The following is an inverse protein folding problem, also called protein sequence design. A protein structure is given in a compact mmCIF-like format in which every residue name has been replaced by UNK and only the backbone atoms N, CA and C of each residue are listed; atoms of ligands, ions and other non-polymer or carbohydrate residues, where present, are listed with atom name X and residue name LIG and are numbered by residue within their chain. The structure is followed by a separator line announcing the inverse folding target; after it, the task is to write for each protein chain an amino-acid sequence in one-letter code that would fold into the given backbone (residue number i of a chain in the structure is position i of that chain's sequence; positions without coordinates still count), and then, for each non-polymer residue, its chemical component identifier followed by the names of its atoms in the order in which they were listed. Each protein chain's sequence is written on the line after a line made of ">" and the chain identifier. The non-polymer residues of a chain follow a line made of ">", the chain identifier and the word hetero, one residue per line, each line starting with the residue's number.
data_IF_789894264309
#
_entry.id   IF_789894264309
#
_cell.length_a   1.000
_cell.length_b   1.000
_cell.length_c   1.000
_cell.angle_alpha   90.00
_cell.angle_beta   90.00
_cell.angle_gamma   90.00
#
_symmetry.space_group_name_H-M   'P 1'
#
loop_
_entity.id
_entity.type
_entity.pdbx_description
1 polymer ?
#
# COMPACT_ATOMS: atom_id res chain seq x y z
N UNK A 1 55.57 -25.20 11.60
CA UNK A 1 54.65 -24.35 10.61
C UNK A 1 53.31 -24.64 10.19
N UNK A 2 52.77 -24.02 10.74
CA UNK A 2 50.98 -23.99 11.01
C UNK A 2 50.32 -23.34 9.85
N UNK A 3 49.67 -24.42 8.75
CA UNK A 3 48.98 -23.84 7.85
C UNK A 3 47.90 -23.40 8.39
N UNK A 4 47.50 -22.03 8.08
CA UNK A 4 46.56 -21.69 8.66
C UNK A 4 45.41 -22.15 7.51
N UNK A 5 44.25 -22.65 8.31
CA UNK A 5 42.98 -22.90 7.82
C UNK A 5 42.64 -21.47 6.98
N UNK A 6 42.68 -21.21 5.18
CA UNK A 6 41.97 -20.91 4.86
C UNK A 6 40.48 -21.07 4.67
N UNK A 7 39.19 -20.15 5.60
CA UNK A 7 38.10 -20.44 5.45
C UNK A 7 37.28 -20.35 4.11
N UNK A 8 37.52 -21.34 3.11
CA UNK A 8 36.73 -21.09 1.66
C UNK A 8 35.67 -20.51 1.57
N UNK A 9 35.35 -20.21 0.54
CA UNK A 9 34.21 -18.43 0.39
C UNK A 9 33.24 -19.31 0.91
N UNK A 10 32.07 -18.82 1.13
CA UNK A 10 30.70 -19.27 2.13
C UNK A 10 30.25 -19.34 0.60
N UNK A 11 29.67 -20.26 0.13
CA UNK A 11 28.39 -20.40 -0.40
C UNK A 11 26.94 -20.36 -0.53
N UNK A 12 26.47 -19.27 -0.25
CA UNK A 12 24.88 -19.27 -0.43
C UNK A 12 24.31 -20.21 -1.13
N UNK A 13 23.41 -21.18 -0.51
CA UNK A 13 21.96 -21.74 -0.91
C UNK A 13 21.66 -21.08 -1.49
N UNK A 14 20.80 -19.90 -2.31
CA UNK A 14 20.22 -19.42 -3.11
C UNK A 14 18.78 -20.15 -4.02
N UNK A 15 17.51 -20.36 -3.24
CA UNK A 15 16.61 -20.69 -3.93
C UNK A 15 15.98 -19.78 -4.24
N UNK A 16 15.91 -19.01 -5.86
CA UNK A 16 14.99 -17.92 -6.56
C UNK A 16 13.76 -18.50 -6.67
N UNK A 17 13.45 -19.58 -7.09
CA UNK A 17 12.04 -19.76 -6.96
C UNK A 17 11.68 -19.72 -6.08
N UNK A 18 11.63 -20.61 -4.83
CA UNK A 18 11.20 -20.72 -3.09
C UNK A 18 11.54 -18.68 -2.96
N UNK A 19 12.05 -18.00 -2.99
CA UNK A 19 12.16 -16.97 -3.00
C UNK A 19 11.12 -15.87 -3.57
N UNK A 20 11.23 -15.62 -4.95
CA UNK A 20 10.03 -15.38 -5.61
C UNK A 20 8.92 -15.58 -5.17
N UNK A 21 8.41 -17.00 -5.12
CA UNK A 21 7.43 -17.30 -4.31
C UNK A 21 6.94 -16.91 -2.98
N UNK A 22 7.90 -16.31 -2.23
CA UNK A 22 7.57 -15.77 -0.95
C UNK A 22 7.32 -14.59 -1.23
N UNK A 23 8.17 -13.61 -1.88
CA UNK A 23 7.48 -12.30 -2.00
C UNK A 23 6.20 -12.21 -3.03
N UNK A 24 5.79 -13.11 -3.38
CA UNK A 24 4.47 -13.26 -4.37
C UNK A 24 3.39 -13.00 -3.00
N UNK A 25 3.58 -13.48 -2.35
CA UNK A 25 2.87 -14.22 -1.31
C UNK A 25 2.55 -12.65 -0.19
N UNK A 26 3.89 -12.34 0.20
CA UNK A 26 4.02 -11.23 0.71
C UNK A 26 3.39 -10.21 0.07
N UNK A 27 3.35 -9.67 -1.09
CA UNK A 27 2.54 -8.90 -1.62
C UNK A 27 1.19 -9.05 -1.50
N UNK A 28 0.97 -10.10 -1.88
CA UNK A 28 -0.50 -10.86 -1.84
C UNK A 28 -1.09 -10.29 -0.24
N UNK A 29 -0.42 -10.78 0.98
CA UNK A 29 -0.65 -10.38 1.80
C UNK A 29 -0.82 -8.60 2.67
N UNK A 30 0.05 -8.34 2.03
CA UNK A 30 0.10 -6.74 2.15
C UNK A 30 -0.99 -6.11 1.52
N UNK A 31 -1.36 -6.76 -0.02
CA UNK A 31 -2.14 -6.11 -0.45
C UNK A 31 -3.84 -6.49 0.41
N UNK A 32 -4.00 -7.62 0.71
CA UNK A 32 -4.95 -8.19 1.12
C UNK A 32 -5.51 -7.64 2.25
N UNK A 33 -4.54 -6.86 3.50
CA UNK A 33 -4.35 -6.58 4.63
C UNK A 33 -4.68 -4.92 4.66
N UNK A 34 -4.19 -4.84 3.89
CA UNK A 34 -4.47 -3.10 3.56
C UNK A 34 -6.13 -2.65 3.17
N UNK A 35 -6.06 -3.30 2.02
CA UNK A 35 -8.02 -3.79 1.60
C UNK A 35 -8.71 -3.71 2.86
N UNK A 36 -8.64 -4.73 3.79
CA UNK A 36 -9.37 -5.01 4.71
C UNK A 36 -9.48 -3.81 5.87
N UNK A 37 -8.07 -3.34 6.33
CA UNK A 37 -7.91 -1.90 7.21
C UNK A 37 -8.79 -1.10 6.50
N UNK A 38 -8.84 -0.36 5.44
CA UNK A 38 -9.72 0.37 4.71
C UNK A 38 -11.34 0.25 4.60
N UNK A 39 -10.92 -1.28 3.94
CA UNK A 39 -12.69 -1.47 4.24
C UNK A 39 -13.43 -1.44 5.65
N UNK A 40 -13.04 -1.98 6.52
CA UNK A 40 -13.17 -2.23 8.03
C UNK A 40 -13.86 -1.04 8.52
N UNK A 41 -12.75 0.03 8.56
CA UNK A 41 -13.15 1.46 8.58
C UNK A 41 -14.46 2.21 7.98
N UNK A 42 -14.97 1.24 6.59
CA UNK A 42 -16.27 1.91 6.42
C UNK A 42 -17.58 1.11 6.93
N UNK A 43 -17.13 -0.35 7.38
CA UNK A 43 -18.29 -1.11 7.73
C UNK A 43 -18.07 -0.54 9.32
N UNK A 44 -17.43 -0.33 10.15
CA UNK A 44 -17.46 0.27 11.65
C UNK A 44 -18.47 1.70 11.40
N UNK A 45 -18.32 2.27 10.53
CA UNK A 45 -18.88 3.94 10.17
C UNK A 45 -20.47 3.27 10.10
N UNK A 46 -21.09 1.74 9.11
CA UNK A 46 -21.86 2.03 8.47
C UNK A 46 -22.81 1.03 9.82
N UNK A 47 -21.89 0.23 10.18
CA UNK A 47 -22.60 -0.80 10.93
C UNK A 47 -23.03 -0.59 12.35
N UNK A 48 -22.39 0.43 12.34
CA UNK A 48 -22.96 0.85 14.51
C UNK A 48 -24.70 0.66 14.35
N UNK A 49 -24.72 -0.38 15.27
CA UNK A 49 -26.20 -0.50 15.17
C UNK A 49 -26.86 0.53 16.31
N UNK A 50 -26.25 1.38 16.45
CA UNK A 50 -27.03 2.61 17.70
C UNK A 50 -27.33 4.04 17.00
N UNK A 51 -26.09 4.22 16.02
CA UNK A 51 -25.93 5.84 15.00
C UNK A 51 -25.18 5.41 13.68
N UNK A 52 -26.44 4.78 13.20
CA UNK A 52 -26.05 4.60 11.72
C UNK A 52 -27.05 5.45 11.27
N UNK A 53 -26.93 5.58 9.73
CA UNK A 53 -28.10 6.15 9.16
C UNK A 53 -29.64 5.80 9.04
N UNK A 54 -29.56 3.94 9.15
CA UNK A 54 -30.97 3.70 8.78
C UNK A 54 -31.38 3.97 10.28
N UNK A 55 -30.90 3.93 11.47
CA UNK A 55 -31.38 3.99 12.96
C UNK A 55 -32.16 5.28 12.65
N UNK A 56 -31.07 6.58 12.12
CA UNK A 56 -31.77 7.67 12.15
C UNK A 56 -32.89 8.43 11.48
N UNK A 57 -32.98 7.37 10.23
CA UNK A 57 -33.97 7.14 9.55
C UNK A 57 -35.69 6.45 9.87
N UNK A 58 -35.56 5.41 10.74
CA UNK A 58 -36.20 4.95 10.95
C UNK A 58 -36.95 6.27 11.80
N UNK A 59 -36.16 6.38 12.80
CA UNK A 59 -36.61 7.40 14.01
C UNK A 59 -37.19 9.03 13.30
N UNK A 60 -36.93 9.13 11.98
CA UNK A 60 -37.47 10.34 11.45
C UNK A 60 -38.66 10.00 10.90
N UNK A 61 -38.96 8.35 10.44
CA UNK A 61 -39.95 7.84 10.13
C UNK A 61 -41.54 7.96 11.11
N UNK A 62 -40.83 7.34 12.59
CA UNK A 62 -41.28 6.94 13.76
C UNK A 62 -42.36 8.85 13.97
N UNK A 63 -41.12 9.65 13.85
CA UNK A 63 -41.70 10.47 14.30
C UNK A 63 -43.08 11.17 13.31
N UNK A 64 -42.43 11.14 12.06
CA UNK A 64 -43.54 11.57 10.95
C UNK A 64 -44.86 10.98 11.29
N UNK A 65 -45.02 9.19 11.56
CA UNK A 65 -46.39 8.43 12.02
C UNK A 65 -46.81 9.45 12.90
N UNK A 66 -46.09 10.00 13.90
CA UNK A 66 -46.65 10.45 15.05
C UNK A 66 -47.47 11.95 14.99
N UNK A 67 -46.99 12.26 13.65
CA UNK A 67 -47.64 13.64 13.02
C UNK A 67 -48.74 12.95 12.22
N UNK A 68 -48.64 11.96 11.65
CA UNK A 68 -49.65 11.28 11.11
C UNK A 68 -50.99 11.46 11.32
N UNK A 69 -50.70 10.81 13.09
CA UNK A 69 -52.08 10.72 13.82
C UNK A 69 -52.17 11.86 14.49
N UNK A 70 -51.54 12.99 14.83
CA UNK A 70 -51.85 13.97 15.33
C UNK A 70 -51.34 14.98 14.90
N UNK A 71 -51.96 15.56 13.77
CA UNK A 71 -51.28 17.43 12.57
C UNK A 71 -51.32 18.49 13.41
N UNK A 72 -52.30 18.25 14.72
CA UNK A 72 -51.80 19.68 15.17
C UNK A 72 -51.38 19.49 16.55
N UNK A 73 -50.54 18.65 16.99
CA UNK A 73 -49.96 18.65 18.61
C UNK A 73 -48.64 18.87 17.33
N UNK A 74 -48.23 20.25 18.40
CA UNK A 74 -47.21 21.10 17.97
C UNK A 74 -45.75 20.40 18.47
N UNK A 75 -45.69 19.50 19.50
CA UNK A 75 -44.78 18.79 19.78
C UNK A 75 -44.38 17.47 18.83
N UNK A 76 -45.15 16.61 18.31
CA UNK A 76 -44.82 15.94 17.37
C UNK A 76 -44.38 16.84 15.83
N UNK A 77 -45.12 17.70 15.54
CA UNK A 77 -44.23 18.82 14.46
C UNK A 77 -42.91 18.80 14.96
N UNK A 78 -42.82 19.31 16.18
CA UNK A 78 -40.84 19.78 16.43
C UNK A 78 -40.32 18.33 16.66
N UNK A 79 -40.78 17.00 16.97
CA UNK A 79 -40.06 15.33 16.72
C UNK A 79 -39.50 15.60 15.71
N UNK A 80 -40.16 15.49 14.40
CA UNK A 80 -39.87 15.66 12.87
C UNK A 80 -39.11 16.62 12.99
N UNK A 81 -39.15 17.77 13.18
CA UNK A 81 -38.01 18.83 12.92
C UNK A 81 -36.38 18.24 13.59
N UNK A 82 -36.46 18.24 14.81
CA UNK A 82 -35.58 17.40 15.28
C UNK A 82 -34.70 16.12 14.86
N UNK A 83 -35.86 15.50 14.41
CA UNK A 83 -35.21 13.96 13.30
C UNK A 83 -34.44 14.08 12.01
N UNK A 84 -35.15 15.24 11.18
CA UNK A 84 -34.47 16.01 10.16
C UNK A 84 -33.22 16.31 10.29
N UNK A 85 -32.76 17.18 11.24
CA UNK A 85 -32.10 17.81 11.69
C UNK A 85 -30.68 16.57 12.22
N UNK A 86 -31.41 15.99 12.90
CA UNK A 86 -30.45 14.74 13.40
C UNK A 86 -30.18 14.23 11.95
N UNK A 87 -30.89 13.76 11.22
CA UNK A 87 -30.44 13.30 9.72
C UNK A 87 -29.34 13.70 8.83
N UNK A 88 -29.36 15.09 8.87
CA UNK A 88 -28.87 16.23 7.81
C UNK A 88 -27.85 16.00 8.65
N UNK A 89 -27.47 16.15 10.05
CA UNK A 89 -26.15 15.85 10.89
C UNK A 89 -25.29 14.81 10.56
N UNK A 90 -25.86 13.45 10.56
CA UNK A 90 -25.26 12.03 10.49
C UNK A 90 -25.16 12.25 8.82
N UNK A 91 -25.21 12.96 7.80
CA UNK A 91 -25.16 12.92 6.67
C UNK A 91 -24.15 13.24 6.48
N UNK A 92 -23.91 14.64 7.19
CA UNK A 92 -22.47 15.79 6.74
C UNK A 92 -21.19 14.76 8.00
N UNK A 93 -21.77 14.32 9.08
CA UNK A 93 -20.28 13.57 9.47
C UNK A 93 -20.11 12.27 8.91
N UNK A 94 -20.84 11.77 8.25
CA UNK A 94 -20.69 10.04 7.00
C UNK A 94 -19.58 10.60 5.95
N UNK A 95 -20.43 11.74 5.10
CA UNK A 95 -19.48 12.25 4.23
C UNK A 95 -18.02 12.94 4.93
N UNK A 96 -17.74 13.52 5.67
CA UNK A 96 -16.67 14.62 6.95
C UNK A 96 -15.73 12.98 6.72
N UNK A 97 -16.16 11.79 7.06
CA UNK A 97 -15.46 11.07 7.40
C UNK A 97 -15.11 10.03 6.11
N UNK A 98 -15.85 9.87 5.00
CA UNK A 98 -15.20 8.92 3.90
C UNK A 98 -14.71 9.98 3.08
N UNK A 99 -14.66 11.67 3.23
CA UNK A 99 -13.70 12.60 2.80
C UNK A 99 -12.15 11.85 3.46
N UNK A 100 -12.00 12.41 4.68
CA UNK A 100 -11.39 12.26 5.46
C UNK A 100 -10.05 10.59 5.36
N UNK A 101 -10.97 9.57 4.92
CA UNK A 101 -10.71 8.58 4.44
C UNK A 101 -9.87 8.25 3.23
N UNK A 102 -10.74 9.20 2.41
CA UNK A 102 -9.84 9.22 0.84
C UNK A 102 -8.80 9.87 0.87
N UNK A 103 -8.73 11.23 1.58
CA UNK A 103 -7.40 11.97 1.41
C UNK A 103 -6.09 10.95 2.49
N UNK A 104 -6.67 9.97 3.80
CA UNK A 104 -5.66 9.24 4.33
C UNK A 104 -5.28 8.36 3.14
N UNK A 105 -5.60 7.59 2.18
CA UNK A 105 -5.40 6.75 1.46
C UNK A 105 -4.71 7.13 0.17
N UNK A 106 -4.76 8.36 0.02
CA UNK A 106 -3.98 8.97 -1.21
C UNK A 106 -2.58 9.51 -0.84
N UNK A 107 -2.51 10.37 0.54
CA UNK A 107 -1.59 10.35 1.28
C UNK A 107 -0.54 8.99 1.54
N UNK A 108 -1.05 7.69 1.92
CA UNK A 108 -0.68 6.62 2.03
C UNK A 108 -0.10 5.91 0.77
N UNK A 109 -0.30 6.39 -0.52
CA UNK A 109 -0.21 6.18 -1.83
C UNK A 109 0.91 6.57 -2.32
N UNK A 110 0.83 8.59 -1.89
CA UNK A 110 1.73 9.25 -1.79
C UNK A 110 3.56 8.59 -1.42
N UNK A 111 3.04 8.40 -0.30
CA UNK A 111 3.88 7.33 0.96
C UNK A 111 4.93 6.31 0.03
N UNK A 112 3.39 5.25 -0.19
CA UNK A 112 4.15 4.37 -0.89
C UNK A 112 5.06 4.47 -1.69
N UNK A 113 5.07 5.19 -3.17
CA UNK A 113 5.29 5.57 -4.10
C UNK A 113 7.06 6.12 -3.97
N UNK A 114 6.99 7.23 -2.43
CA UNK A 114 8.51 7.24 -2.07
C UNK A 114 8.66 6.40 -1.61
N UNK A 115 8.65 5.02 -1.04
CA UNK A 115 9.37 4.36 -0.28
C UNK A 115 9.57 3.32 -1.24
N UNK A 116 8.88 3.30 -2.45
CA UNK A 116 9.45 2.34 -3.57
C UNK A 116 10.52 2.73 -4.44
N UNK A 117 10.77 4.17 -4.67
CA UNK A 117 11.54 5.32 -5.20
C UNK A 117 13.09 4.76 -4.40
N UNK A 118 12.88 5.46 -2.98
CA UNK A 118 13.87 4.81 -2.07
C UNK A 118 14.71 3.65 -2.42
N UNK A 119 13.48 3.14 -2.14
CA UNK A 119 14.08 0.52 -2.20
C UNK A 119 14.93 1.12 -3.70
N UNK A 120 14.37 1.37 -4.70
CA UNK A 120 14.74 0.73 -6.35
C UNK A 120 15.88 2.05 -6.37
N UNK A 121 16.52 2.75 -5.72
CA UNK A 121 17.19 3.44 -5.76
C UNK A 121 18.14 2.81 -5.29
N UNK A 122 18.24 2.93 -3.67
CA UNK A 122 19.27 1.87 -2.94
C UNK A 122 19.88 0.56 -3.53
N UNK A 123 18.69 -0.43 -4.46
CA UNK A 123 18.76 -1.33 -5.43
C UNK A 123 19.54 -1.80 -6.35
N UNK A 124 19.34 -0.49 -7.36
CA UNK A 124 20.40 0.34 -8.00
C UNK A 124 21.75 0.38 -8.05
N UNK A 125 22.14 0.98 -6.52
CA UNK A 125 23.30 1.44 -5.62
C UNK A 125 24.02 0.00 -5.39
N UNK A 126 23.46 -0.56 -4.38
CA UNK A 126 23.87 -2.24 -4.22
C UNK A 126 24.12 -3.43 -5.86
N UNK A 127 23.70 -3.03 -6.57
CA UNK A 127 23.92 -3.65 -7.94
C UNK A 127 25.44 -2.83 -8.31
N UNK A 128 25.39 -1.62 -8.52
CA UNK A 128 27.21 -1.20 -8.59
C UNK A 128 27.36 -2.02 -7.76
N UNK A 129 27.88 -1.92 -6.52
CA UNK A 129 28.60 -2.21 -5.43
C UNK A 129 28.96 -3.99 -5.83
N UNK A 130 28.14 -4.54 -6.04
CA UNK A 130 28.26 -5.95 -6.01
C UNK A 130 28.78 -6.20 -7.26
N UNK A 131 28.60 -5.96 -8.70
CA UNK A 131 29.48 -6.05 -9.36
C UNK A 131 30.57 -5.39 -9.56
N UNK A 132 31.06 -4.28 -8.60
CA UNK A 132 32.41 -3.76 -8.37
C UNK A 132 32.70 -4.73 -7.67
N UNK A 133 32.53 -5.23 -6.39
CA UNK A 133 33.26 -6.30 -5.71
C UNK A 133 33.70 -7.31 -6.31
N UNK A 134 32.72 -8.19 -6.78
CA UNK A 134 32.75 -9.62 -7.94
C UNK A 134 33.91 -9.29 -8.62
N UNK A 135 33.61 -7.88 -9.31
CA UNK A 135 34.85 -7.89 -10.43
C UNK A 135 36.23 -7.92 -9.91
N UNK A 136 36.51 -7.50 -8.81
CA UNK A 136 37.72 -7.29 -8.09
C UNK A 136 37.95 -8.21 -7.28
N UNK A 137 37.52 -9.29 -7.08
CA UNK A 137 37.24 -10.21 -5.96
C UNK A 137 37.20 -11.81 -6.30
N UNK A 138 36.55 -12.09 -7.35
CA UNK A 138 36.04 -13.26 -8.26
C UNK A 138 34.82 -13.88 -7.42
N UNK A 139 34.35 -12.96 -6.36
CA UNK A 139 33.25 -13.78 -4.90
C UNK A 139 32.58 -13.15 -5.15
N UNK A 140 31.65 -13.36 -4.64
CA UNK A 140 30.04 -13.02 -4.77
C UNK A 140 30.14 -12.15 -2.43
N UNK A 141 29.84 -11.13 -2.71
CA UNK A 141 29.99 -10.37 -1.14
C UNK A 141 28.31 -10.27 -0.69
N UNK A 142 29.05 -11.88 0.36
CA UNK A 142 27.25 -12.19 1.03
C UNK A 142 26.35 -10.81 2.00
N UNK A 143 27.32 -10.00 2.36
CA UNK A 143 26.99 -8.38 3.37
C UNK A 143 25.84 -8.06 2.12
N UNK A 144 26.63 -7.87 1.00
CA UNK A 144 25.52 -6.99 0.12
C UNK A 144 24.43 -7.33 -0.58
N UNK A 145 25.03 -8.62 -0.79
CA UNK A 145 23.73 -9.81 -1.40
C UNK A 145 22.38 -9.82 0.10
N UNK A 146 22.95 -9.86 1.10
CA UNK A 146 21.32 -9.90 2.08
C UNK A 146 21.11 -8.36 2.45
N UNK A 147 21.66 -7.57 2.09
CA UNK A 147 21.45 -6.25 2.28
C UNK A 147 20.24 -6.03 1.06
N UNK A 148 20.64 -6.62 -0.34
CA UNK A 148 20.10 -6.58 -1.46
C UNK A 148 18.18 -7.57 -1.47
N UNK A 149 18.57 -8.31 -0.75
CA UNK A 149 17.50 -9.38 -0.32
C UNK A 149 16.50 -9.06 1.15
N UNK A 150 16.94 -7.84 1.83
CA UNK A 150 15.98 -7.60 2.82
C UNK A 150 15.69 -6.20 1.75
N UNK A 151 15.74 -5.82 1.02
CA UNK A 151 15.47 -4.37 0.42
C UNK A 151 14.14 -4.88 -0.62
N UNK A 152 14.83 -5.85 -1.40
CA UNK A 152 13.87 -6.67 -2.24
C UNK A 152 12.13 -7.46 -1.12
N UNK A 153 12.70 -7.86 -0.06
CA UNK A 153 11.60 -7.97 0.97
C UNK A 153 10.77 -7.36 1.04
N UNK A 154 10.75 -5.42 1.44
CA UNK A 154 10.73 -4.47 1.50
C UNK A 154 9.66 -3.72 0.69
N UNK A 155 10.59 -3.81 -0.51
CA UNK A 155 9.93 -3.60 -1.98
C UNK A 155 8.83 -4.50 -2.06
N UNK A 156 8.75 -5.88 -2.18
CA UNK A 156 7.72 -6.96 -2.27
C UNK A 156 6.44 -6.41 -1.09
N UNK A 157 6.66 -5.66 0.19
CA UNK A 157 5.44 -5.13 0.86
C UNK A 157 4.70 -4.26 0.08
N UNK A 158 4.78 -3.42 -0.91
CA UNK A 158 4.65 -2.24 -1.41
C UNK A 158 4.18 -2.72 -3.15
N UNK A 159 4.89 -3.31 -3.23
CA UNK A 159 4.34 -3.44 -4.65
C UNK A 159 4.82 -4.82 -5.19
N UNK A 160 3.91 -5.71 -6.03
CA UNK A 160 4.09 -6.68 -7.14
C UNK A 160 5.60 -6.50 -7.70
N UNK A 161 6.16 -7.30 -7.65
CA UNK A 161 8.08 -7.79 -8.08
C UNK A 161 7.84 -8.46 -9.15
N UNK A 162 8.79 -8.93 -9.97
CA UNK A 162 9.61 -9.96 -10.59
C UNK A 162 11.05 -9.82 -10.59
N UNK A 163 12.10 -10.06 -9.79
CA UNK A 163 13.09 -10.12 -9.51
C UNK A 163 13.82 -11.22 -10.64
N UNK A 164 14.50 -10.93 -11.36
CA UNK A 164 15.46 -11.67 -12.06
C UNK A 164 17.18 -11.64 -11.53
N UNK A 165 17.67 -12.74 -11.29
CA UNK A 165 19.42 -12.02 -11.18
C UNK A 165 20.14 -12.70 -12.21
N UNK A 166 21.20 -11.98 -12.48
CA UNK A 166 22.58 -12.25 -13.24
C UNK A 166 23.35 -12.87 -12.43
N UNK A 167 23.53 -14.47 -12.91
CA UNK A 167 23.95 -15.60 -12.22
C UNK A 167 25.59 -14.97 -12.34
N UNK A 168 25.71 -14.15 -13.65
CA UNK A 168 27.48 -14.13 -13.28
C UNK A 168 27.87 -12.72 -12.72
N UNK A 169 27.22 -11.65 -12.42
CA UNK A 169 27.44 -10.08 -11.58
C UNK A 169 26.78 -10.88 -10.17
N UNK A 170 26.00 -11.41 -9.77
CA UNK A 170 24.97 -11.10 -8.87
C UNK A 170 23.96 -10.26 -8.18
N UNK A 171 24.10 -9.13 -9.73
CA UNK A 171 22.80 -7.74 -10.03
C UNK A 171 21.89 -8.20 -10.70
N UNK A 172 20.80 -7.48 -9.81
CA UNK A 172 19.33 -8.22 -9.98
C UNK A 172 18.58 -7.04 -10.90
N UNK A 173 17.47 -7.20 -11.42
CA UNK A 173 16.64 -6.33 -12.57
C UNK A 173 15.43 -7.09 -11.82
N UNK A 174 14.43 -5.64 -11.55
CA UNK A 174 13.48 -5.91 -10.62
C UNK A 174 12.43 -4.96 -11.96
N UNK A 175 11.16 -5.95 -12.03
CA UNK A 175 10.45 -4.93 -13.00
C UNK A 175 8.58 -5.58 -12.38
N UNK A 176 7.81 -4.71 -12.07
CA UNK A 176 6.17 -4.55 -11.97
C UNK A 176 5.82 -6.11 -12.58
N UNK A 177 4.65 -6.32 -12.20
CA UNK A 177 3.78 -7.53 -12.84
C UNK A 177 3.26 -7.33 -14.24
N UNK A 178 3.25 -6.12 -14.70
CA UNK A 178 2.64 -5.51 -16.02
C UNK A 178 4.30 -5.56 -16.76
N UNK A 179 5.44 -5.96 -15.96
CA UNK A 179 6.59 -6.02 -16.78
C UNK A 179 7.25 -4.78 -16.92
N UNK A 180 7.04 -3.24 -16.39
CA UNK A 180 7.85 -2.19 -16.82
C UNK A 180 8.78 -2.60 -15.63
N UNK A 181 9.99 -2.08 -16.28
CA UNK A 181 11.18 -1.82 -15.34
C UNK A 181 11.06 -1.03 -14.12
N UNK A 182 11.66 -1.33 -12.99
CA UNK A 182 11.72 -0.52 -11.63
C UNK A 182 13.53 -0.50 -11.75
N UNK A 183 13.67 -1.70 -11.74
CA UNK A 183 15.26 -1.49 -11.23
C UNK A 183 15.96 -2.51 -13.00
N UNK A 184 17.34 -1.87 -13.62
CA UNK A 184 17.93 -2.38 -14.79
C UNK A 184 19.20 -2.29 -14.34
N UNK A 185 20.06 -3.26 -13.97
CA UNK A 185 21.56 -3.07 -13.51
C UNK A 185 21.52 -1.78 -12.46
N UNK A 186 22.38 -1.35 -12.48
CA UNK A 186 23.19 0.01 -12.03
C UNK A 186 21.63 1.33 -11.86
N UNK A 187 20.88 1.61 -12.76
CA UNK A 187 19.79 2.27 -13.09
C UNK A 187 18.34 1.95 -12.02
N UNK A 188 17.58 3.20 -11.83
CA UNK A 188 16.46 2.77 -11.04
C UNK A 188 15.59 3.82 -12.05
N UNK A 189 14.23 3.24 -11.91
CA UNK A 189 13.18 3.85 -12.54
C UNK A 189 12.15 4.55 -11.93
N UNK A 190 11.41 5.67 -11.71
CA UNK A 190 10.68 6.51 -10.86
C UNK A 190 9.60 6.24 -11.05
N UNK A 191 8.32 5.97 -10.00
CA UNK A 191 7.13 6.13 -9.97
C UNK A 191 6.60 7.60 -9.74
N UNK A 192 5.62 8.39 -10.18
CA UNK A 192 5.22 9.27 -9.84
C UNK A 192 3.36 9.40 -9.27
N UNK A 193 3.51 10.05 -7.82
CA UNK A 193 1.92 10.09 -7.89
C UNK A 193 1.34 11.09 -7.77
N UNK A 194 0.46 11.52 -8.64
CA UNK A 194 -0.41 12.44 -8.99
C UNK A 194 -1.81 12.62 -8.92
N UNK A 195 -2.72 13.56 -8.78
CA UNK A 195 -3.69 13.43 -9.25
C UNK A 195 -4.32 13.01 -10.25
N UNK A 196 -5.72 12.50 -10.02
CA UNK A 196 -6.39 11.56 -11.71
C UNK A 196 -7.05 13.15 -12.30
N UNK A 197 -6.99 13.30 -13.97
CA UNK A 197 -7.16 14.16 -14.51
C UNK A 197 -8.86 13.82 -14.71
N UNK A 198 -9.52 12.62 -14.32
CA UNK A 198 -11.10 12.76 -13.93
C UNK A 198 -11.16 12.92 -13.15
N UNK A 199 -10.29 12.97 -11.86
CA UNK A 199 -11.54 13.30 -10.50
C UNK A 199 -9.92 13.64 -9.60
N UNK A 200 -9.81 14.61 -9.10
CA UNK A 200 -9.08 15.31 -8.57
C UNK A 200 -8.33 14.87 -6.93
N UNK A 201 -9.64 14.23 -6.35
CA UNK A 201 -9.59 13.83 -5.05
C UNK A 201 -8.96 12.44 -5.68
N UNK A 202 -8.65 11.99 -6.33
CA UNK A 202 -8.37 10.16 -6.58
C UNK A 202 -6.69 10.75 -6.88
N UNK A 203 -6.04 9.55 -6.29
CA UNK A 203 -4.39 9.50 -7.02
C UNK A 203 -4.16 8.45 -7.38
N UNK A 204 -3.40 8.74 -8.16
CA UNK A 204 -2.81 7.60 -9.62
C UNK A 204 -1.61 7.69 -9.54
N UNK A 205 -1.18 6.46 -9.42
CA UNK A 205 0.32 6.39 -10.02
C UNK A 205 0.79 5.91 -11.21
N UNK A 206 1.78 7.29 -12.05
CA UNK A 206 2.47 6.66 -12.69
C UNK A 206 4.01 6.54 -13.05
N UNK A 207 4.05 6.22 -14.36
CA UNK A 207 5.54 5.87 -14.60
C UNK A 207 6.16 6.88 -15.49
N UNK A 208 7.22 7.45 -15.04
CA UNK A 208 8.37 8.64 -15.37
C UNK A 208 9.32 7.76 -16.06
N UNK A 209 8.90 8.14 -17.47
CA UNK A 209 9.76 8.06 -18.78
C UNK A 209 10.86 8.76 -18.17
N UNK A 210 12.42 8.40 -18.70
CA UNK A 210 13.43 8.93 -17.88
C UNK A 210 13.66 9.22 -19.72
#
# INVERSE_FOLDING_TARGET
>A
FGYGVKVGDVQRAYDGFMTNQVRGATTEFYTLNSRYQQVSQIDDMLGDSTNNISVTMDSLFEAMESVSKDPVDPAARQSVLAEFNALANQYRSNSKTLNGLEQSTNTQISQSVDDINSYTKQLATLNKQIEKVHGQTGGMPADLLDQRDQLLSQLSEKIGIKVTENSDTGAVNISMQNGMALVSGGKSYELQASASESDPNTTVVAYVDA
#
